data_IF_916344919160
#
_entry.id   IF_916344919160
#
_cell.length_a   1.000
_cell.length_b   1.000
_cell.length_c   1.000
_cell.angle_alpha   90.00
_cell.angle_beta   90.00
_cell.angle_gamma   90.00
#
_symmetry.space_group_name_H-M   'P 1'
#
loop_
_entity.id
_entity.type
_entity.pdbx_description
1 polymer ?
#
# COMPACT_ATOMS: atom_id res chain seq x y z
N UNK A 1 13.25 17.94 -14.11
CA UNK A 1 13.15 16.74 -13.81
C UNK A 1 12.35 16.19 -12.70
N UNK A 2 12.03 15.45 -12.52
CA UNK A 2 11.27 14.61 -11.43
C UNK A 2 11.81 14.07 -10.80
N UNK A 3 11.77 13.75 -9.19
CA UNK A 3 12.09 13.15 -8.25
C UNK A 3 11.62 11.84 -8.64
N UNK A 4 11.81 10.65 -8.18
CA UNK A 4 11.25 9.27 -7.87
C UNK A 4 11.46 8.97 -6.38
N UNK A 5 10.39 8.68 -5.76
CA UNK A 5 10.26 7.65 -4.53
C UNK A 5 9.84 6.67 -5.27
N UNK A 6 10.35 5.62 -4.20
CA UNK A 6 9.86 4.09 -4.22
C UNK A 6 9.05 3.51 -3.10
N UNK A 7 7.87 2.91 -3.47
CA UNK A 7 6.87 2.67 -2.62
C UNK A 7 6.94 1.35 -2.21
N UNK A 8 6.97 0.40 -1.19
CA UNK A 8 6.78 -0.86 -0.87
C UNK A 8 6.18 -1.05 0.20
N UNK A 9 5.10 -2.22 0.04
CA UNK A 9 4.52 -2.61 1.12
C UNK A 9 3.66 -3.76 1.01
N UNK A 10 2.73 -3.55 2.18
CA UNK A 10 1.56 -4.80 2.04
C UNK A 10 -0.60 -3.93 2.45
N UNK A 11 -0.91 -4.89 2.38
CA UNK A 11 -2.12 -4.84 3.26
C UNK A 11 -3.13 -6.02 3.22
N UNK A 12 -3.18 -6.22 4.51
CA UNK A 12 -3.77 -7.87 4.88
C UNK A 12 -5.48 -7.48 5.09
N UNK A 13 -5.80 -8.42 4.27
CA UNK A 13 -7.06 -8.23 3.71
C UNK A 13 -8.13 -9.69 4.42
N UNK A 14 -9.37 -9.62 3.85
CA UNK A 14 -10.00 -10.62 4.04
C UNK A 14 -10.16 -11.12 2.49
N UNK A 15 -10.35 -11.98 2.38
CA UNK A 15 -10.76 -12.65 0.83
C UNK A 15 -12.20 -12.27 0.44
N UNK A 16 -13.34 -11.88 1.20
CA UNK A 16 -14.95 -11.38 0.67
C UNK A 16 -13.99 -9.81 0.68
N UNK A 17 -13.12 -8.95 0.70
CA UNK A 17 -13.00 -7.89 0.35
C UNK A 17 -11.92 -7.93 -0.77
N UNK A 18 -11.63 -8.67 -1.81
CA UNK A 18 -10.68 -8.56 -2.64
C UNK A 18 -11.33 -7.61 -4.08
N UNK A 19 -13.01 -8.23 -4.36
CA UNK A 19 -13.58 -7.42 -5.15
C UNK A 19 -13.19 -5.59 -5.47
N UNK A 20 -14.05 -5.67 -3.67
CA UNK A 20 -13.67 -3.95 -3.57
C UNK A 20 -12.18 -3.13 -3.78
N UNK A 21 -11.39 -3.90 -3.31
CA UNK A 21 -9.91 -3.83 -3.37
C UNK A 21 -9.65 -3.69 -4.94
N UNK A 22 -9.76 -4.62 -5.41
CA UNK A 22 -9.19 -4.77 -7.16
C UNK A 22 -10.07 -3.75 -7.84
N UNK A 23 -11.17 -3.24 -7.46
CA UNK A 23 -12.46 -2.21 -8.04
C UNK A 23 -11.30 -0.61 -7.70
N UNK A 24 -10.53 -0.66 -6.73
CA UNK A 24 -9.87 0.48 -6.07
C UNK A 24 -8.99 1.01 -6.69
N UNK A 25 -8.02 -0.31 -6.87
CA UNK A 25 -6.35 -0.22 -7.01
C UNK A 25 -6.80 0.14 -8.91
N UNK A 26 -7.68 -0.42 -9.53
CA UNK A 26 -7.47 -0.25 -11.06
C UNK A 26 -6.78 -1.02 -11.54
N UNK A 27 -6.66 -0.64 -13.27
CA UNK A 27 -5.90 -0.76 -14.02
C UNK A 27 -5.45 0.20 -14.98
N UNK A 28 -5.80 1.37 -14.77
CA UNK A 28 -5.84 2.81 -16.00
C UNK A 28 -5.16 3.90 -15.71
N UNK A 29 -3.99 3.22 -14.71
CA UNK A 29 -3.00 4.42 -14.65
C UNK A 29 -1.51 3.46 -14.88
N UNK A 30 -0.18 4.04 -15.09
CA UNK A 30 0.92 3.35 -15.15
C UNK A 30 1.22 2.93 -13.72
N UNK A 31 1.10 3.49 -12.62
CA UNK A 31 1.54 2.99 -11.41
C UNK A 31 1.04 1.86 -11.01
N UNK A 32 -0.30 1.36 -11.44
CA UNK A 32 -1.81 0.36 -10.95
C UNK A 32 -0.61 -1.22 -10.86
N UNK A 33 0.24 -1.20 -11.87
CA UNK A 33 1.17 -2.17 -11.67
C UNK A 33 1.53 -2.66 -11.22
N UNK A 34 2.03 -1.69 -9.69
CA UNK A 34 3.36 -2.07 -8.90
C UNK A 34 2.30 -2.82 -7.91
N UNK A 35 0.49 -3.18 -8.06
CA UNK A 35 0.27 -4.07 -7.02
C UNK A 35 -0.13 -5.17 -7.74
N UNK A 36 0.06 -6.36 -6.40
CA UNK A 36 0.00 -7.82 -6.92
C UNK A 36 -0.55 -8.52 -5.92
N UNK A 37 -1.25 -9.53 -6.22
CA UNK A 37 -1.85 -10.33 -5.30
C UNK A 37 -0.89 -11.44 -5.33
N UNK A 38 -1.13 -12.72 -4.14
CA UNK A 38 -0.04 -13.49 -4.20
C UNK A 38 -1.19 -14.67 -5.57
N UNK A 39 -0.18 -15.29 -5.94
CA UNK A 39 -1.06 -16.35 -6.90
C UNK A 39 -1.25 -17.75 -6.74
N UNK A 40 -1.11 -18.13 -5.23
CA UNK A 40 -1.49 -19.17 -5.23
C UNK A 40 -2.03 -18.91 -3.35
N UNK A 41 -2.85 -17.75 -3.08
CA UNK A 41 -3.41 -17.75 -1.18
C UNK A 41 -3.85 -19.17 -0.49
N UNK A 42 -2.92 -19.46 0.16
CA UNK A 42 -2.98 -20.33 0.91
C UNK A 42 -3.87 -20.49 2.66
N UNK A 43 -3.77 -18.91 2.85
CA UNK A 43 -4.10 -18.76 4.43
C UNK A 43 -5.11 -18.13 4.47
N UNK A 44 -5.99 -17.91 5.48
CA UNK A 44 -7.19 -17.30 5.74
C UNK A 44 -6.70 -15.23 5.48
N UNK A 45 -5.62 -15.08 5.77
CA UNK A 45 -5.09 -13.96 5.13
C UNK A 45 -5.23 -13.53 3.65
N UNK A 46 -5.44 -12.50 3.10
CA UNK A 46 -5.19 -11.92 1.77
C UNK A 46 -4.27 -11.14 1.71
N UNK A 47 -3.27 -11.50 1.37
CA UNK A 47 -1.63 -10.11 1.21
C UNK A 47 -2.11 -9.48 0.18
N UNK A 48 -1.91 -8.00 -0.25
CA UNK A 48 -1.85 -7.26 -1.24
C UNK A 48 -0.79 -6.31 -1.37
N UNK A 49 0.02 -6.52 -2.41
CA UNK A 49 1.32 -6.39 -2.23
C UNK A 49 1.34 -4.54 -3.02
N UNK A 50 2.54 -3.67 -3.18
CA UNK A 50 2.34 -2.65 -3.74
C UNK A 50 3.89 -2.64 -3.82
N UNK A 51 4.89 -2.34 -5.10
CA UNK A 51 6.04 -2.26 -4.89
C UNK A 51 6.34 -1.30 -6.53
N UNK A 52 6.96 -0.70 -6.34
CA UNK A 52 6.95 0.51 -7.16
C UNK A 52 7.33 1.80 -7.33
N UNK A 53 8.72 2.26 -8.28
CA UNK A 53 9.21 3.73 -8.27
C UNK A 53 8.32 4.73 -9.02
N UNK A 54 7.90 5.17 -8.67
CA UNK A 54 6.91 6.19 -9.17
C UNK A 54 7.24 7.98 -9.02
N UNK A 55 6.90 8.96 -9.94
CA UNK A 55 7.28 10.11 -9.89
C UNK A 55 7.00 10.49 -8.71
N UNK A 56 7.61 11.79 -7.94
CA UNK A 56 7.28 12.43 -6.22
C UNK A 56 6.03 13.15 -6.71
N UNK A 57 5.53 13.53 -7.50
CA UNK A 57 4.28 14.41 -7.81
C UNK A 57 3.21 13.05 -8.15
N UNK A 58 3.21 12.16 -8.17
CA UNK A 58 2.58 11.16 -8.35
C UNK A 58 1.89 10.21 -6.91
N UNK A 59 2.70 10.59 -6.30
CA UNK A 59 2.48 9.56 -5.04
C UNK A 59 1.33 9.65 -4.30
N UNK A 60 0.91 11.12 -4.23
CA UNK A 60 -0.72 11.41 -3.73
C UNK A 60 -1.54 10.35 -4.52
N UNK A 61 -1.77 10.10 -5.16
CA UNK A 61 -2.26 9.23 -6.68
C UNK A 61 -2.57 7.77 -5.51
N UNK A 62 -1.58 6.88 -5.66
CA UNK A 62 -0.60 5.91 -4.63
C UNK A 62 -1.52 6.00 -3.07
N UNK A 63 -1.29 7.26 -2.81
CA UNK A 63 -1.42 7.60 -1.39
C UNK A 63 -3.21 7.52 -1.18
N UNK A 64 -3.83 8.07 -2.39
CA UNK A 64 -5.33 8.15 -1.94
C UNK A 64 -5.69 6.36 -2.06
N UNK A 65 -5.34 5.69 -2.97
CA UNK A 65 -5.60 4.17 -3.34
C UNK A 65 -5.21 3.61 -1.81
N UNK A 66 -4.33 3.46 -1.24
CA UNK A 66 -4.43 3.29 0.14
C UNK A 66 -5.21 3.67 0.84
N UNK A 67 -5.37 4.58 1.06
CA UNK A 67 -6.65 5.11 2.23
C UNK A 67 -7.96 4.66 2.23
N UNK A 68 -8.19 5.10 0.41
CA UNK A 68 -9.82 4.03 -0.67
C UNK A 68 -9.37 2.79 0.66
N UNK A 69 -8.53 1.75 0.68
CA UNK A 69 -8.66 0.37 1.22
C UNK A 69 -8.05 0.52 2.50
N UNK A 70 -7.60 1.29 3.07
CA UNK A 70 -8.17 1.17 4.54
C UNK A 70 -9.27 1.27 5.25
N UNK A 71 -10.13 2.39 4.40
CA UNK A 71 -11.92 2.34 5.10
C UNK A 71 -12.73 1.07 4.32
N UNK A 72 -12.49 -0.04 3.77
CA UNK A 72 -13.04 -0.86 3.52
C UNK A 72 -13.69 -1.52 4.89
N UNK A 73 -14.71 -1.51 4.60
CA UNK A 73 -15.88 -1.98 5.87
C UNK A 73 -14.94 -3.39 6.08
N UNK A 74 -15.34 -3.82 7.60
CA UNK A 74 -14.90 -5.16 7.41
C UNK A 74 -16.08 -6.19 7.35
N UNK A 75 -15.63 -6.95 7.05
CA UNK A 75 -16.20 -8.57 6.23
C UNK A 75 -16.64 -9.96 7.58
N UNK A 76 -15.81 -9.93 8.47
CA UNK A 76 -15.61 -10.96 9.31
C UNK A 76 -16.90 -10.04 10.74
N UNK A 77 -16.67 -11.67 11.40
CA UNK A 77 -17.47 -11.15 12.85
C UNK A 77 -16.53 -10.22 13.77
N UNK A 78 -14.87 -10.42 13.55
CA UNK A 78 -14.14 -9.67 14.47
C UNK A 78 -14.08 -8.14 14.33
N UNK A 79 -14.98 -7.59 13.16
CA UNK A 79 -14.65 -6.42 12.89
C UNK A 79 -13.46 -5.87 12.54
N UNK A 80 -12.35 -6.65 11.99
CA UNK A 80 -11.30 -6.23 11.07
C UNK A 80 -11.13 -5.58 10.20
N UNK A 81 -9.89 -4.18 10.27
CA UNK A 81 -10.32 -3.77 9.01
C UNK A 81 -9.35 -3.87 8.20
N UNK A 82 -8.62 -3.66 7.37
CA UNK A 82 -7.41 -3.78 6.66
C UNK A 82 -6.60 -3.15 7.50
N UNK A 83 -5.16 -3.61 7.26
CA UNK A 83 -3.73 -3.03 7.82
C UNK A 83 -2.78 -3.28 7.03
N UNK A 84 -1.64 -2.37 7.51
CA UNK A 84 -0.60 -3.18 6.55
C UNK A 84 0.25 -1.65 7.38
N UNK A 85 1.79 -1.86 6.12
CA UNK A 85 2.70 -1.13 6.34
C UNK A 85 3.22 -0.40 4.67
N UNK A 86 3.60 0.38 4.51
CA UNK A 86 4.29 0.81 3.81
C UNK A 86 5.38 1.30 3.79
N UNK A 87 6.57 1.70 3.45
CA UNK A 87 8.32 2.30 3.02
C UNK A 87 8.32 2.95 1.65
N UNK A 88 7.95 4.51 2.17
CA UNK A 88 8.68 5.53 1.13
C UNK A 88 9.74 5.73 1.22
N UNK A 89 10.59 5.61 0.24
CA UNK A 89 12.09 6.16 -0.02
C UNK A 89 12.34 7.08 -1.01
N UNK A 90 13.03 7.90 -0.93
CA UNK A 90 13.56 9.10 -2.25
C UNK A 90 14.73 8.89 -2.59
N UNK A 91 15.09 9.49 -3.65
CA UNK A 91 16.44 9.50 -4.37
C UNK A 91 17.46 10.07 -3.16
N UNK A 92 17.31 11.06 -2.24
CA UNK A 92 17.88 11.32 -0.58
C UNK A 92 18.32 10.25 0.29
N UNK A 93 17.68 9.44 -0.16
CA UNK A 93 17.58 8.54 1.48
C UNK A 93 16.76 8.76 2.19
N UNK A 94 15.77 9.46 2.72
CA UNK A 94 15.02 9.33 3.24
C UNK A 94 14.04 8.76 2.94
N UNK A 95 13.28 8.36 4.33
CA UNK A 95 12.05 7.43 4.19
C UNK A 95 11.53 7.71 5.25
N UNK A 96 9.87 7.36 4.64
CA UNK A 96 8.53 7.12 5.72
C UNK A 96 7.88 6.13 5.83
N UNK A 97 7.53 5.55 6.75
CA UNK A 97 6.10 4.67 6.90
C UNK A 97 4.62 5.04 6.92
N UNK A 98 4.21 4.61 6.22
CA UNK A 98 2.38 4.98 6.27
C UNK A 98 2.27 3.61 7.09
N UNK A 99 1.51 3.67 7.80
CA UNK A 99 0.91 2.71 8.98
C UNK A 99 -0.50 2.54 8.71
N UNK A 100 -1.23 1.30 8.34
CA UNK A 100 -2.51 1.30 8.09
C UNK A 100 -3.44 0.54 9.20
N UNK A 101 -4.26 1.06 9.75
CA UNK A 101 -4.88 0.37 11.07
C UNK A 101 -6.14 1.58 11.14
N UNK A 102 -7.38 0.68 11.83
CA UNK A 102 -8.76 1.33 12.13
C UNK A 102 -8.58 1.92 11.13
N UNK A 103 -9.00 1.79 9.99
CA UNK A 103 -9.62 2.76 8.65
C UNK A 103 -8.81 4.04 8.37
N UNK A 104 -7.76 4.27 9.07
CA UNK A 104 -7.17 5.18 8.68
C UNK A 104 -5.26 5.14 8.49
N UNK A 105 -4.51 5.71 7.58
CA UNK A 105 -3.19 5.56 6.73
C UNK A 105 -2.67 7.00 7.98
N UNK A 106 -1.53 6.92 8.67
CA UNK A 106 -0.87 7.19 9.75
C UNK A 106 0.59 7.53 9.04
N UNK A 107 0.92 8.55 8.95
CA UNK A 107 2.68 9.25 8.69
C UNK A 107 3.40 8.46 10.13
N UNK A 108 4.18 7.67 10.05
CA UNK A 108 4.92 8.20 10.94
C UNK A 108 7.22 8.11 10.47
N UNK A 109 8.13 7.97 11.47
CA UNK A 109 8.89 7.95 11.29
C UNK A 109 9.43 6.19 11.07
N UNK A 110 10.03 6.61 10.03
CA UNK A 110 10.91 5.12 9.32
C UNK A 110 12.02 4.78 9.98
N UNK A 111 12.17 3.62 10.42
CA UNK A 111 13.30 3.06 10.67
C UNK A 111 14.30 3.26 10.22
N UNK A 112 15.66 3.44 10.02
CA UNK A 112 16.56 3.31 9.07
C UNK A 112 16.53 2.67 7.78
N UNK A 113 16.09 3.05 7.06
CA UNK A 113 15.87 2.33 5.70
C UNK A 113 16.53 3.08 4.29
N UNK A 114 16.96 3.93 4.50
CA UNK A 114 17.82 5.18 3.54
C UNK A 114 18.91 4.21 2.57
N UNK A 115 19.33 2.81 3.31
CA UNK A 115 20.04 1.86 2.17
C UNK A 115 19.51 1.35 1.49
N UNK A 116 18.14 1.53 1.31
CA UNK A 116 17.12 0.89 0.00
C UNK A 116 17.63 1.80 -1.33
N UNK A 117 17.67 3.47 -0.94
CA UNK A 117 17.20 4.05 -1.91
C UNK A 117 19.02 4.22 -2.57
N UNK A 118 19.95 3.42 -2.07
CA UNK A 118 21.44 3.53 -2.81
C UNK A 118 21.53 2.47 -3.73
#
# INVERSE_FOLDING_TARGET
>A
MGMYVSVRGWLELGFAQKPDAERIIGDDDPYSGGWAWPAKPFNWTLYLFYGGDVREGALHEIRARVEQLAVLPPVDEDGDRPRGVFVVTDERGQARCWHIREGAVLDVPAPDFGWLAS
#
